data_IF_804920516584
#
_entry.id   IF_804920516584
#
_cell.length_a   1.000
_cell.length_b   1.000
_cell.length_c   1.000
_cell.angle_alpha   90.00
_cell.angle_beta   90.00
_cell.angle_gamma   90.00
#
_symmetry.space_group_name_H-M   'P 1'
#
loop_
_entity.id
_entity.type
_entity.pdbx_description
1 polymer ?
#
# COMPACT_ATOMS: atom_id res chain seq x y z
N UNK A 1 76.64 34.27 10.81
CA UNK A 1 75.41 34.90 11.11
C UNK A 1 74.68 34.01 11.32
N UNK A 2 73.92 34.53 12.87
CA UNK A 2 72.98 34.05 13.65
C UNK A 2 71.94 35.25 14.22
N UNK A 3 70.65 35.05 13.84
CA UNK A 3 70.21 36.14 14.24
C UNK A 3 68.65 35.53 14.78
N UNK A 4 69.17 35.55 16.10
CA UNK A 4 68.24 34.82 17.19
C UNK A 4 66.76 35.84 17.24
N UNK A 5 65.42 35.21 16.94
CA UNK A 5 64.27 35.97 16.71
C UNK A 5 63.80 35.53 17.99
N UNK A 6 63.68 36.84 18.52
CA UNK A 6 62.90 37.21 20.30
C UNK A 6 61.71 36.37 20.00
N UNK A 7 61.57 35.63 20.21
CA UNK A 7 59.86 35.19 20.13
C UNK A 7 58.73 35.55 21.53
N UNK A 8 58.62 36.63 21.40
CA UNK A 8 57.55 37.45 22.00
C UNK A 8 55.96 37.14 21.85
N UNK A 9 55.95 35.63 22.12
CA UNK A 9 54.39 35.33 22.15
C UNK A 9 53.10 35.79 22.98
N UNK A 10 52.53 37.22 22.71
CA UNK A 10 51.83 37.87 23.36
C UNK A 10 50.67 36.80 22.86
N UNK A 11 49.98 36.47 24.56
CA UNK A 11 49.17 35.31 24.83
C UNK A 11 47.73 35.60 23.85
N UNK A 12 47.33 37.20 23.49
CA UNK A 12 46.51 37.56 22.27
C UNK A 12 46.47 36.91 21.14
N UNK A 13 47.90 37.17 20.62
CA UNK A 13 47.98 36.52 19.11
C UNK A 13 48.34 34.67 19.09
N UNK A 14 48.33 34.53 20.52
CA UNK A 14 48.15 32.36 20.34
C UNK A 14 47.19 32.08 20.57
N UNK A 15 46.06 32.94 21.27
CA UNK A 15 44.71 32.65 21.16
C UNK A 15 44.14 32.76 19.92
N UNK A 16 44.46 34.04 19.16
CA UNK A 16 43.79 34.11 17.81
C UNK A 16 44.27 33.09 16.87
N UNK A 17 45.76 32.75 16.88
CA UNK A 17 45.88 31.55 16.18
C UNK A 17 45.20 30.51 16.51
N UNK A 18 44.67 29.95 17.75
CA UNK A 18 44.34 28.87 18.16
C UNK A 18 42.37 29.09 17.96
N UNK A 19 41.83 29.81 17.96
CA UNK A 19 40.84 30.40 17.39
C UNK A 19 40.22 30.38 16.15
N UNK A 20 41.54 30.69 15.36
CA UNK A 20 41.51 30.83 13.25
C UNK A 20 41.38 29.37 13.03
N UNK A 21 42.34 28.44 13.48
CA UNK A 21 41.97 26.92 13.77
C UNK A 21 41.16 26.04 13.89
N UNK A 22 40.58 26.61 15.19
CA UNK A 22 39.16 25.90 15.58
C UNK A 22 37.82 26.33 14.52
N UNK A 23 37.86 27.64 14.09
CA UNK A 23 36.93 27.63 12.52
C UNK A 23 37.14 27.41 11.52
N UNK A 24 38.21 27.19 11.21
CA UNK A 24 38.51 26.48 9.92
C UNK A 24 38.24 25.26 9.91
N UNK A 25 38.34 24.64 11.35
CA UNK A 25 38.32 22.56 11.66
C UNK A 25 36.88 22.94 11.51
N UNK A 26 35.79 23.77 12.36
CA UNK A 26 34.44 24.00 12.59
C UNK A 26 33.79 24.10 10.76
N UNK A 27 34.36 25.01 10.15
CA UNK A 27 34.13 25.07 8.50
C UNK A 27 34.39 23.65 7.35
N UNK A 28 35.36 23.01 8.02
CA UNK A 28 35.71 22.04 7.12
C UNK A 28 34.71 20.82 7.63
N UNK A 29 34.34 20.44 9.10
CA UNK A 29 33.29 19.78 9.22
C UNK A 29 31.89 19.98 8.89
N UNK A 30 31.85 21.57 8.96
CA UNK A 30 30.03 21.87 8.47
C UNK A 30 30.30 21.47 7.01
N UNK A 31 31.26 21.53 6.11
CA UNK A 31 31.25 21.54 4.44
C UNK A 31 30.98 19.97 4.35
N UNK A 32 31.90 19.07 5.60
CA UNK A 32 31.79 17.55 5.13
C UNK A 32 30.45 17.11 5.43
N UNK A 33 29.58 17.82 6.57
CA UNK A 33 28.28 17.13 6.48
C UNK A 33 27.50 17.73 5.49
N UNK A 34 27.83 19.32 5.54
CA UNK A 34 26.74 19.81 3.93
C UNK A 34 26.85 19.03 2.44
N UNK A 35 28.23 18.73 2.62
CA UNK A 35 28.60 18.06 1.52
C UNK A 35 28.00 16.57 1.43
N UNK A 36 27.84 16.02 2.48
CA UNK A 36 27.06 14.53 2.66
C UNK A 36 25.67 14.73 2.26
N UNK A 37 25.10 15.70 2.23
CA UNK A 37 23.90 16.72 2.79
C UNK A 37 23.65 16.87 1.19
N UNK A 38 24.46 17.49 0.34
CA UNK A 38 24.12 17.98 -1.02
C UNK A 38 24.99 16.62 -1.88
N UNK A 39 25.65 15.99 -1.72
CA UNK A 39 25.37 14.82 -2.21
C UNK A 39 24.35 13.35 -2.13
N UNK A 40 23.46 13.45 -1.22
CA UNK A 40 22.41 12.85 -1.23
C UNK A 40 21.51 13.81 -2.49
N UNK A 41 21.08 14.77 -1.89
CA UNK A 41 19.96 15.98 -2.50
C UNK A 41 20.11 15.86 -3.77
N UNK A 42 21.77 15.86 -4.90
CA UNK A 42 21.99 16.33 -5.80
C UNK A 42 21.97 15.24 -6.62
N UNK A 43 21.71 13.89 -6.93
CA UNK A 43 21.92 12.73 -7.62
C UNK A 43 20.42 12.00 -8.29
N UNK A 44 19.46 12.99 -7.91
CA UNK A 44 18.32 12.91 -8.65
C UNK A 44 18.82 14.20 -9.69
N UNK A 45 17.98 14.14 -11.18
CA UNK A 45 17.53 14.84 -11.92
C UNK A 45 18.50 15.36 -12.97
N UNK A 46 19.71 14.81 -13.86
CA UNK A 46 19.51 14.87 -15.37
C UNK A 46 19.32 13.99 -16.07
N UNK A 47 18.35 13.25 -16.59
CA UNK A 47 18.27 12.67 -17.90
C UNK A 47 18.26 11.24 -18.48
N UNK A 48 17.15 10.74 -17.64
CA UNK A 48 17.18 8.84 -18.06
C UNK A 48 15.54 9.32 -18.07
N UNK A 49 15.50 9.46 -19.65
CA UNK A 49 13.74 9.28 -20.01
C UNK A 49 13.81 7.60 -20.18
N UNK A 50 13.18 6.88 -18.75
CA UNK A 50 12.46 5.32 -18.38
C UNK A 50 12.00 5.22 -20.05
N UNK A 51 12.82 4.39 -20.60
CA UNK A 51 12.30 3.19 -21.49
C UNK A 51 10.90 2.09 -21.14
N UNK A 52 10.25 2.63 -20.99
CA UNK A 52 8.73 2.01 -20.77
C UNK A 52 8.48 1.03 -22.11
N UNK A 53 8.23 -0.91 -21.44
CA UNK A 53 7.52 -1.41 -22.50
C UNK A 53 6.18 -0.51 -22.87
N UNK A 54 6.19 -1.84 -24.13
CA UNK A 54 4.68 -1.09 -24.72
C UNK A 54 3.37 -1.81 -23.38
N UNK A 55 3.78 -2.44 -22.77
CA UNK A 55 2.62 -3.34 -22.13
C UNK A 55 2.32 -2.43 -20.80
N UNK A 56 3.62 -1.79 -20.42
CA UNK A 56 3.41 -0.56 -19.21
C UNK A 56 2.70 0.55 -19.38
N UNK A 57 3.18 0.94 -21.01
CA UNK A 57 2.74 2.09 -21.77
C UNK A 57 0.92 1.68 -21.83
N UNK A 58 0.59 0.75 -22.22
CA UNK A 58 -1.15 0.30 -22.49
C UNK A 58 -1.24 0.32 -21.20
N UNK A 59 -0.91 -0.33 -19.94
CA UNK A 59 -1.55 -0.34 -18.25
C UNK A 59 -1.35 1.12 -18.05
N UNK A 60 -0.26 1.79 -18.26
CA UNK A 60 -0.79 3.90 -17.85
C UNK A 60 -1.71 4.60 -18.91
N UNK A 61 -2.04 3.91 -19.89
CA UNK A 61 -2.97 4.44 -20.32
C UNK A 61 -4.40 4.31 -20.29
N UNK A 62 -4.84 2.93 -19.94
CA UNK A 62 -6.12 2.44 -19.55
C UNK A 62 -5.88 3.26 -18.15
N UNK A 63 -4.80 3.13 -17.27
CA UNK A 63 -5.55 3.70 -15.74
C UNK A 63 -5.96 5.24 -16.26
N UNK A 64 -5.82 5.91 -16.89
CA UNK A 64 -6.09 7.32 -17.41
C UNK A 64 -7.47 7.45 -17.84
N UNK A 65 -7.36 6.53 -18.82
CA UNK A 65 -8.82 6.31 -19.12
C UNK A 65 -10.28 6.09 -18.45
N UNK A 66 -9.98 5.33 -17.13
CA UNK A 66 -10.52 5.25 -16.15
C UNK A 66 -11.00 5.94 -15.14
N UNK A 67 -9.63 7.07 -14.87
CA UNK A 67 -10.00 7.97 -14.07
C UNK A 67 -10.84 9.20 -15.05
N UNK A 68 -11.01 9.03 -16.29
CA UNK A 68 -11.19 10.36 -16.47
C UNK A 68 -12.93 10.16 -16.79
N UNK A 69 -13.13 8.67 -17.21
CA UNK A 69 -14.38 8.16 -17.26
C UNK A 69 -14.86 8.21 -16.04
N UNK A 70 -14.46 8.28 -14.51
CA UNK A 70 -14.89 7.85 -13.60
C UNK A 70 -15.26 9.57 -13.17
N UNK A 71 -14.35 10.50 -13.63
CA UNK A 71 -14.37 12.14 -13.40
C UNK A 71 -15.50 12.38 -13.47
N UNK A 72 -16.75 13.26 -12.13
CA UNK A 72 -17.85 13.22 -12.27
C UNK A 72 -18.06 14.72 -12.55
N UNK A 73 -17.81 14.73 -13.81
CA UNK A 73 -17.66 15.90 -15.16
C UNK A 73 -19.12 16.60 -14.85
N UNK A 74 -20.39 16.29 -14.54
CA UNK A 74 -21.67 17.02 -14.23
C UNK A 74 -21.13 17.51 -12.77
N UNK A 75 -21.07 16.76 -11.64
CA UNK A 75 -20.57 17.47 -10.37
C UNK A 75 -19.60 18.64 -10.38
N UNK A 76 -18.53 18.63 -11.40
CA UNK A 76 -17.77 19.69 -11.80
C UNK A 76 -18.46 20.97 -12.45
N UNK A 77 -19.07 20.67 -13.59
CA UNK A 77 -19.49 21.47 -13.73
C UNK A 77 -21.01 22.27 -13.07
N UNK A 78 -21.68 21.94 -12.00
CA UNK A 78 -22.56 22.11 -11.51
C UNK A 78 -21.67 22.65 -10.36
N UNK A 79 -20.59 22.61 -9.81
CA UNK A 79 -20.21 23.18 -8.93
C UNK A 79 -19.18 24.79 -9.74
N UNK A 80 -18.73 24.40 -10.77
CA UNK A 80 -18.65 25.79 -11.41
C UNK A 80 -19.32 26.57 -11.76
N UNK A 81 -20.56 26.04 -12.09
CA UNK A 81 -21.93 26.75 -11.89
C UNK A 81 -22.04 27.59 -10.96
N UNK A 82 -22.49 27.05 -9.40
CA UNK A 82 -22.59 27.97 -8.09
C UNK A 82 -21.46 28.51 -8.08
N UNK A 83 -20.31 28.20 -8.48
CA UNK A 83 -19.26 29.25 -8.09
C UNK A 83 -19.56 30.69 -8.91
N UNK A 84 -19.53 30.56 -10.34
CA UNK A 84 -19.87 31.53 -11.29
C UNK A 84 -21.47 32.22 -10.83
N UNK A 85 -22.17 31.78 -10.37
CA UNK A 85 -23.33 32.65 -9.70
C UNK A 85 -23.32 33.22 -8.17
N UNK A 86 -22.38 32.50 -7.36
CA UNK A 86 -21.85 33.02 -6.07
C UNK A 86 -21.13 34.36 -6.32
N UNK A 87 -20.24 34.24 -7.83
CA UNK A 87 -19.01 35.40 -7.94
C UNK A 87 -20.08 36.94 -8.05
N UNK A 88 -21.26 36.34 -8.95
CA UNK A 88 -21.89 37.34 -9.44
C UNK A 88 -22.94 37.98 -8.79
N UNK A 89 -22.87 37.77 -7.66
CA UNK A 89 -23.98 38.25 -6.36
C UNK A 89 -22.93 39.26 -5.51
N UNK A 90 -21.69 39.13 -5.60
CA UNK A 90 -21.01 39.95 -4.52
C UNK A 90 -20.64 41.21 -5.15
N UNK A 91 -21.69 42.49 -5.36
CA UNK A 91 -20.85 43.57 -5.11
C UNK A 91 -22.09 44.41 -4.01
N UNK A 92 -21.63 43.68 -2.58
CA UNK A 92 -21.96 44.66 -1.78
C UNK A 92 -20.86 44.38 -0.16
N UNK A 93 -20.41 46.05 0.20
CA UNK A 93 -20.02 46.51 1.16
C UNK A 93 -19.20 45.67 2.09
N UNK A 94 -18.23 45.47 2.47
CA UNK A 94 -17.64 44.87 3.60
C UNK A 94 -18.05 45.17 4.93
N UNK A 95 -18.80 44.20 5.85
CA UNK A 95 -19.45 44.19 6.87
C UNK A 95 -18.23 44.65 8.17
N UNK A 96 -18.49 45.40 8.99
CA UNK A 96 -17.20 45.48 9.93
C UNK A 96 -16.70 44.40 10.97
N UNK A 97 -15.75 43.58 11.36
CA UNK A 97 -15.21 42.14 11.52
C UNK A 97 -16.02 42.06 13.17
N UNK A 98 -16.73 42.69 13.94
CA UNK A 98 -17.34 42.69 15.29
C UNK A 98 -18.83 42.11 14.77
N UNK A 99 -19.25 42.78 13.64
CA UNK A 99 -19.97 42.62 13.33
C UNK A 99 -20.69 40.87 12.71
N UNK A 100 -19.46 40.70 11.80
CA UNK A 100 -19.42 39.32 11.21
C UNK A 100 -19.18 38.16 12.77
N UNK A 101 -18.69 38.22 13.73
CA UNK A 101 -17.93 37.40 14.38
C UNK A 101 -19.22 37.13 15.22
N UNK A 102 -20.44 38.23 15.63
CA UNK A 102 -21.58 38.10 16.38
C UNK A 102 -22.69 37.58 15.58
N UNK A 103 -22.90 37.47 14.01
CA UNK A 103 -23.49 36.64 13.37
C UNK A 103 -23.20 35.28 13.58
N UNK A 104 -21.63 34.73 13.21
CA UNK A 104 -21.20 33.80 13.41
C UNK A 104 -21.50 32.96 14.73
N UNK A 105 -21.64 33.85 15.82
CA UNK A 105 -22.09 33.09 16.60
C UNK A 105 -23.20 32.21 17.11
N UNK A 106 -24.25 33.36 16.51
CA UNK A 106 -25.56 33.10 16.63
C UNK A 106 -25.67 32.05 15.39
N UNK A 107 -25.43 32.14 14.37
CA UNK A 107 -25.41 30.94 13.75
C UNK A 107 -25.25 29.49 14.63
N UNK A 108 -23.96 29.46 14.66
CA UNK A 108 -23.31 28.28 15.61
C UNK A 108 -24.35 28.21 16.38
N UNK A 109 -25.00 29.23 17.40
CA UNK A 109 -25.98 28.63 18.15
C UNK A 109 -26.99 27.87 17.97
N UNK A 110 -27.76 28.68 16.43
CA UNK A 110 -28.74 27.85 16.01
C UNK A 110 -28.21 26.24 15.24
N UNK A 111 -27.30 26.57 14.79
CA UNK A 111 -27.05 24.84 14.42
C UNK A 111 -26.67 24.05 15.45
N UNK A 112 -26.47 24.34 16.47
CA UNK A 112 -26.14 23.40 17.67
C UNK A 112 -27.41 23.06 18.29
N UNK A 113 -28.49 23.96 18.12
CA UNK A 113 -30.31 23.74 18.73
C UNK A 113 -30.60 23.01 17.84
N UNK A 114 -30.09 22.52 16.11
CA UNK A 114 -30.95 22.20 15.61
C UNK A 114 -30.57 20.34 15.11
N UNK A 115 -32.05 20.11 15.97
CA UNK A 115 -32.14 18.36 15.95
C UNK A 115 -32.38 17.78 14.65
N UNK A 116 -31.67 16.73 14.94
CA UNK A 116 -31.62 15.21 13.30
C UNK A 116 -33.17 15.73 12.44
N UNK A 117 -34.00 15.86 13.39
CA UNK A 117 -35.57 15.94 12.46
C UNK A 117 -36.27 17.04 11.93
N UNK A 118 -34.86 17.91 11.94
CA UNK A 118 -35.70 19.36 11.39
C UNK A 118 -36.21 18.98 9.84
N UNK A 119 -37.16 19.95 9.34
CA UNK A 119 -37.56 20.31 8.05
C UNK A 119 -36.26 20.66 7.16
N UNK A 120 -36.72 19.87 5.88
CA UNK A 120 -35.47 20.10 5.20
C UNK A 120 -35.58 21.00 3.94
N UNK A 121 -36.46 21.96 4.09
CA UNK A 121 -36.34 23.73 3.72
C UNK A 121 -35.56 24.37 4.62
N UNK A 122 -36.19 24.02 5.79
CA UNK A 122 -36.03 24.88 7.55
C UNK A 122 -33.75 24.80 7.21
N UNK A 123 -33.11 23.34 7.16
CA UNK A 123 -32.09 23.32 7.15
C UNK A 123 -31.46 23.54 6.15
N UNK A 124 -31.69 23.47 4.96
CA UNK A 124 -31.29 24.55 3.59
C UNK A 124 -31.26 25.83 3.60
N UNK A 125 -32.31 26.83 4.33
CA UNK A 125 -31.95 28.36 4.75
C UNK A 125 -30.76 28.83 5.64
N UNK A 126 -30.76 27.66 6.65
CA UNK A 126 -29.82 27.89 7.16
C UNK A 126 -28.39 27.43 6.73
N UNK A 127 -28.31 26.26 6.05
CA UNK A 127 -27.21 26.53 5.48
C UNK A 127 -26.45 27.33 4.31
N UNK A 128 -27.47 27.79 3.74
CA UNK A 128 -27.37 28.93 2.73
C UNK A 128 -26.76 30.37 3.19
N UNK A 129 -27.22 30.85 4.88
CA UNK A 129 -26.94 31.66 5.30
C UNK A 129 -25.52 31.70 6.18
N UNK A 130 -25.40 30.48 5.70
CA UNK A 130 -23.66 29.77 6.68
C UNK A 130 -23.09 30.15 5.75
N UNK A 131 -23.23 29.91 4.79
CA UNK A 131 -22.31 29.84 2.96
C UNK A 131 -21.92 31.11 2.97
N UNK A 132 -23.28 31.97 2.82
CA UNK A 132 -23.29 33.71 2.60
C UNK A 132 -22.46 34.53 4.05
N UNK A 133 -21.95 33.97 4.66
CA UNK A 133 -20.83 34.12 6.11
C UNK A 133 -19.65 33.68 5.94
N UNK A 134 -18.94 34.23 5.42
CA UNK A 134 -17.81 34.32 4.88
C UNK A 134 -17.15 32.88 5.12
N UNK A 135 -17.07 31.88 4.72
CA UNK A 135 -16.95 30.43 4.43
C UNK A 135 -15.87 30.25 5.08
N UNK A 136 -14.26 30.98 4.76
CA UNK A 136 -13.24 30.45 5.24
C UNK A 136 -13.25 30.73 7.07
N UNK A 137 -13.85 31.89 7.52
CA UNK A 137 -13.78 32.06 9.08
C UNK A 137 -14.94 30.50 9.78
N UNK A 138 -15.90 30.16 9.22
CA UNK A 138 -17.05 29.37 9.54
C UNK A 138 -15.83 27.93 9.44
N UNK A 139 -15.02 27.62 8.14
CA UNK A 139 -14.50 26.45 7.96
C UNK A 139 -13.15 25.96 9.25
N UNK A 140 -12.59 27.60 9.08
CA UNK A 140 -11.38 27.54 9.92
C UNK A 140 -11.95 26.80 11.97
N UNK A 141 -12.86 27.57 12.27
CA UNK A 141 -13.70 27.23 13.47
C UNK A 141 -14.25 25.90 13.82
N UNK A 142 -15.01 25.18 12.98
CA UNK A 142 -15.38 23.96 12.65
C UNK A 142 -14.56 23.28 12.72
N UNK A 143 -12.83 23.42 11.92
CA UNK A 143 -11.98 22.22 11.93
C UNK A 143 -12.05 21.72 10.75
N UNK A 144 -12.52 22.06 9.68
CA UNK A 144 -12.81 21.34 8.28
C UNK A 144 -11.61 22.20 7.99
N UNK A 145 -10.19 21.64 7.96
CA UNK A 145 -9.48 22.22 6.82
C UNK A 145 -9.23 20.85 5.83
N UNK A 146 -10.02 21.52 4.50
CA UNK A 146 -10.09 21.12 3.37
C UNK A 146 -9.31 22.38 2.13
N UNK A 147 -8.32 22.28 1.70
CA UNK A 147 -7.84 23.41 0.34
C UNK A 147 -8.62 23.35 -0.30
N UNK A 148 -8.09 24.03 -0.63
CA UNK A 148 -9.40 24.50 -1.81
C UNK A 148 -8.71 23.75 -3.19
N UNK A 149 -7.99 23.71 -3.19
CA UNK A 149 -6.57 22.68 -4.32
C UNK A 149 -5.82 21.26 -3.70
N UNK A 150 -6.40 20.37 -3.80
CA UNK A 150 -5.82 18.99 -3.40
C UNK A 150 -4.78 18.50 -4.69
N UNK A 151 -3.99 19.35 -4.40
CA UNK A 151 -2.67 18.71 -5.40
C UNK A 151 -2.70 17.50 -4.89
N UNK A 152 -2.83 16.66 -5.79
CA UNK A 152 -2.32 15.29 -5.05
C UNK A 152 -1.06 15.09 -5.54
N UNK A 153 -0.15 15.66 -4.90
CA UNK A 153 1.64 14.79 -5.28
C UNK A 153 1.42 13.78 -5.28
N UNK A 154 1.42 12.91 -6.10
CA UNK A 154 1.62 11.01 -5.92
C UNK A 154 3.57 11.29 -5.39
N UNK A 155 3.49 11.21 -3.80
CA UNK A 155 4.93 10.70 -3.37
C UNK A 155 4.78 9.14 -3.32
N UNK A 156 5.76 8.96 -4.44
CA UNK A 156 5.98 7.74 -4.66
C UNK A 156 6.82 7.23 -3.60
N UNK A 157 6.79 6.86 -2.45
CA UNK A 157 7.59 6.20 -1.57
C UNK A 157 8.49 5.10 -1.80
N UNK A 158 8.03 4.48 -2.95
CA UNK A 158 8.88 3.27 -3.29
C UNK A 158 10.26 3.36 -3.93
N UNK A 159 10.73 2.78 -2.99
CA UNK A 159 12.51 2.76 -2.77
C UNK A 159 12.88 2.57 -4.12
N UNK A 160 13.79 2.95 -5.11
CA UNK A 160 14.47 2.68 -6.22
C UNK A 160 15.32 1.40 -6.00
N UNK A 161 14.96 0.23 -6.80
CA UNK A 161 15.64 -1.05 -6.71
C UNK A 161 14.88 -2.46 -6.13
N UNK A 162 13.86 -2.04 -5.70
CA UNK A 162 12.81 -3.11 -5.20
C UNK A 162 11.90 -3.31 -6.42
N UNK A 163 12.62 -4.57 -7.27
CA UNK A 163 11.90 -5.25 -8.08
C UNK A 163 10.68 -5.39 -7.89
N UNK A 164 9.70 -5.33 -8.63
CA UNK A 164 8.25 -5.78 -8.25
C UNK A 164 7.93 -7.23 -8.12
N UNK A 165 8.64 -8.17 -7.31
CA UNK A 165 8.48 -9.17 -6.65
C UNK A 165 8.05 -9.18 -5.54
N UNK A 166 6.87 -8.21 -5.21
CA UNK A 166 6.30 -8.46 -3.84
C UNK A 166 5.10 -9.07 -4.62
N UNK A 167 4.92 -10.50 -4.83
CA UNK A 167 3.91 -11.23 -4.68
C UNK A 167 3.42 -10.78 -3.05
N UNK A 168 2.25 -9.82 -3.38
CA UNK A 168 1.69 -9.48 -1.86
C UNK A 168 2.20 -10.51 -1.11
N UNK A 169 2.31 -11.14 0.61
CA UNK A 169 1.98 -12.09 0.98
C UNK A 169 0.68 -12.17 1.16
N UNK A 170 0.70 -13.30 0.65
CA UNK A 170 -0.65 -13.90 0.72
C UNK A 170 -1.02 -14.35 2.02
N UNK A 171 -1.69 -14.06 2.73
CA UNK A 171 -1.90 -14.36 4.15
C UNK A 171 -3.00 -15.85 4.08
N UNK A 172 -1.96 -16.62 4.30
CA UNK A 172 -2.87 -17.63 4.73
C UNK A 172 -3.86 -17.96 5.80
N UNK A 173 -5.46 -18.13 5.47
CA UNK A 173 -5.97 -18.10 6.78
C UNK A 173 -6.16 -18.97 7.49
N UNK A 174 -6.30 -18.70 8.48
CA UNK A 174 -6.71 -19.35 9.95
C UNK A 174 -5.26 -19.57 10.78
N UNK A 175 -4.71 -20.71 11.79
CA UNK A 175 -3.20 -20.40 12.29
C UNK A 175 -2.28 -20.49 11.86
N UNK A 176 -0.97 -19.81 12.09
CA UNK A 176 -0.02 -20.26 11.02
C UNK A 176 0.59 -21.50 10.83
N UNK A 177 1.38 -21.88 9.75
CA UNK A 177 1.35 -23.04 9.09
C UNK A 177 3.13 -23.69 10.19
N UNK A 178 3.09 -24.52 10.89
CA UNK A 178 4.11 -25.24 11.02
C UNK A 178 5.48 -25.21 10.34
N UNK A 179 6.39 -24.54 10.63
CA UNK A 179 7.70 -24.68 9.87
C UNK A 179 7.81 -25.74 9.26
N UNK A 180 7.62 -27.08 10.03
CA UNK A 180 7.82 -28.62 9.23
C UNK A 180 7.34 -29.35 8.55
N UNK A 181 6.21 -28.10 7.95
CA UNK A 181 5.09 -28.10 6.66
C UNK A 181 5.48 -28.00 5.68
N UNK A 182 7.33 -27.06 5.57
CA UNK A 182 7.75 -26.54 4.55
C UNK A 182 6.92 -25.86 3.82
N UNK A 183 5.45 -24.96 4.32
CA UNK A 183 4.99 -24.68 3.23
C UNK A 183 5.04 -23.77 1.80
N UNK A 184 4.55 -23.89 0.58
CA UNK A 184 4.52 -22.84 -0.28
C UNK A 184 3.08 -22.95 -0.69
N UNK A 185 3.33 -21.06 -0.56
CA UNK A 185 2.12 -20.90 -1.92
C UNK A 185 2.38 -21.19 -3.25
N UNK A 186 1.40 -21.33 -4.09
CA UNK A 186 1.31 -20.78 -5.23
C UNK A 186 1.66 -22.45 -5.69
N UNK A 187 1.53 -23.67 -4.82
CA UNK A 187 2.42 -24.97 -5.50
C UNK A 187 2.03 -26.34 -5.37
N UNK A 188 1.10 -26.96 -6.37
CA UNK A 188 1.11 -28.07 -6.33
C UNK A 188 1.94 -29.30 -6.63
N UNK A 189 2.08 -30.11 -6.01
CA UNK A 189 2.99 -31.41 -5.56
C UNK A 189 2.12 -32.87 -6.14
N UNK A 190 3.04 -33.16 -7.18
CA UNK A 190 2.60 -34.38 -7.56
C UNK A 190 2.62 -35.75 -6.42
N UNK A 191 1.55 -36.59 -6.27
CA UNK A 191 1.70 -38.04 -5.76
C UNK A 191 1.02 -38.74 -5.29
N UNK A 192 0.58 -40.06 -5.15
CA UNK A 192 -0.38 -41.11 -4.93
C UNK A 192 -1.45 -40.61 -3.73
N UNK A 193 -2.60 -40.13 -4.01
CA UNK A 193 -3.59 -39.31 -2.71
C UNK A 193 -3.48 -41.17 -2.03
N UNK A 194 -3.48 -40.42 -0.32
CA UNK A 194 -3.57 -41.72 0.56
C UNK A 194 -4.76 -41.13 1.37
N UNK A 195 -5.54 -39.91 0.90
CA UNK A 195 -6.26 -39.54 1.36
C UNK A 195 -7.19 -38.29 0.27
N UNK A 196 -8.09 -38.52 -0.23
CA UNK A 196 -8.76 -37.70 -1.71
C UNK A 196 -9.35 -36.49 -0.78
N UNK A 197 -8.67 -35.30 -1.17
CA UNK A 197 -9.41 -34.16 -0.66
C UNK A 197 -10.90 -33.85 -1.43
N UNK A 198 -11.54 -34.41 -2.45
CA UNK A 198 -12.68 -34.20 -2.71
C UNK A 198 -13.68 -34.74 -1.40
N UNK A 199 -13.23 -35.48 -0.34
CA UNK A 199 -14.11 -36.23 0.44
C UNK A 199 -13.29 -35.60 1.85
N UNK A 200 -12.16 -35.11 1.79
CA UNK A 200 -11.33 -34.40 3.20
C UNK A 200 -11.05 -32.81 3.25
N UNK A 201 -12.21 -32.29 4.18
CA UNK A 201 -11.96 -31.03 3.98
C UNK A 201 -11.35 -30.51 5.26
N UNK A 202 -10.56 -29.47 5.59
CA UNK A 202 -9.96 -28.88 6.83
C UNK A 202 -10.23 -27.13 6.92
N UNK A 203 -10.36 -26.71 7.92
CA UNK A 203 -10.50 -25.48 8.06
C UNK A 203 -9.17 -24.16 7.68
N UNK A 204 -7.96 -24.74 7.21
CA UNK A 204 -6.97 -24.18 7.22
C UNK A 204 -5.67 -25.19 6.92
N UNK A 205 -5.06 -24.30 6.05
CA UNK A 205 -3.74 -25.31 5.11
C UNK A 205 -2.72 -25.55 6.49
N UNK A 206 -2.79 -25.32 7.62
CA UNK A 206 -1.70 -25.62 9.14
C UNK A 206 -2.98 -27.07 9.49
N UNK A 207 -4.13 -27.32 9.54
CA UNK A 207 -4.77 -28.45 9.92
C UNK A 207 -4.82 -29.09 8.83
N UNK A 208 -4.61 -29.09 7.32
CA UNK A 208 -4.23 -29.76 6.23
C UNK A 208 -2.72 -30.57 6.38
N UNK A 209 -1.77 -29.74 6.83
CA UNK A 209 -0.34 -30.31 7.47
C UNK A 209 -0.48 -31.25 8.43
N UNK A 210 -1.26 -30.80 9.50
CA UNK A 210 -1.51 -31.52 10.79
C UNK A 210 -1.86 -33.33 10.43
N UNK A 211 -2.89 -32.97 9.29
CA UNK A 211 -3.33 -34.14 8.86
C UNK A 211 -2.92 -35.38 7.83
N UNK A 212 -1.89 -34.75 7.37
CA UNK A 212 -0.64 -35.30 6.92
C UNK A 212 0.15 -35.92 7.87
N UNK A 213 0.71 -35.55 9.31
CA UNK A 213 1.81 -35.93 9.77
C UNK A 213 0.64 -36.67 10.97
N UNK A 214 -0.41 -36.45 11.00
CA UNK A 214 -1.53 -37.78 11.80
C UNK A 214 -1.41 -39.04 11.14
N UNK A 215 -1.46 -39.10 9.83
CA UNK A 215 -1.76 -39.84 9.04
C UNK A 215 -0.56 -40.83 8.61
N UNK A 216 0.84 -39.67 8.90
CA UNK A 216 2.24 -40.69 8.73
C UNK A 216 2.43 -41.45 10.39
N UNK A 217 1.95 -40.88 11.05
CA UNK A 217 2.17 -41.45 12.52
C UNK A 217 1.47 -42.87 12.39
N UNK A 218 -0.13 -42.61 12.01
CA UNK A 218 -1.00 -43.96 11.79
C UNK A 218 -0.92 -44.56 11.02
N UNK A 219 -0.40 -44.23 9.69
CA UNK A 219 0.23 -45.80 9.10
C UNK A 219 0.25 -46.92 9.63
N UNK A 220 -0.42 -48.09 9.12
CA UNK A 220 0.43 -49.49 9.35
C UNK A 220 1.86 -49.82 8.82
N UNK A 221 2.25 -51.01 8.92
CA UNK A 221 3.18 -51.25 8.22
C UNK A 221 2.67 -51.60 6.73
N UNK A 222 3.78 -50.99 5.76
CA UNK A 222 3.14 -51.20 4.33
C UNK A 222 2.55 -50.26 4.01
N UNK A 223 1.13 -49.43 4.47
CA UNK A 223 0.81 -48.60 3.94
C UNK A 223 2.01 -47.14 3.82
N UNK A 224 1.26 -46.51 2.96
CA UNK A 224 2.31 -45.38 2.62
C UNK A 224 1.98 -43.94 3.67
N UNK A 225 2.88 -43.77 4.32
CA UNK A 225 2.80 -42.26 5.03
C UNK A 225 2.94 -40.91 4.22
N UNK A 226 1.50 -40.22 4.80
CA UNK A 226 1.41 -39.16 4.17
C UNK A 226 2.96 -38.66 4.45
N UNK A 227 3.72 -37.91 2.66
CA UNK A 227 4.68 -37.27 2.99
C UNK A 227 4.43 -35.04 2.22
N UNK A 228 3.47 -35.59 1.42
CA UNK A 228 2.94 -34.11 0.75
C UNK A 228 1.40 -33.55 1.26
N UNK A 229 1.66 -32.86 1.37
CA UNK A 229 -0.20 -32.03 1.63
C UNK A 229 -0.31 -31.30 0.73
N UNK A 230 -1.69 -30.70 0.66
CA UNK A 230 -2.21 -30.03 -1.09
C UNK A 230 -3.46 -29.33 0.04
N UNK A 231 -3.57 -28.12 -0.14
CA UNK A 231 -4.97 -27.19 0.64
C UNK A 231 -5.54 -26.20 -1.07
N UNK A 232 -6.56 -26.27 -0.77
CA UNK A 232 -7.38 -25.46 -1.41
C UNK A 232 -7.79 -24.19 -0.65
N UNK A 233 -7.09 -23.10 -0.35
CA UNK A 233 -7.72 -21.69 0.45
C UNK A 233 -8.33 -20.91 -0.58
N UNK A 234 -8.59 -20.91 -1.79
CA UNK A 234 -9.74 -20.31 -2.50
C UNK A 234 -11.18 -20.70 -2.13
N UNK A 235 -11.89 -19.43 -1.85
CA UNK A 235 -13.25 -19.96 -1.75
C UNK A 235 -14.22 -20.12 -2.87
N UNK A 236 -13.35 -19.64 -3.91
CA UNK A 236 -13.98 -20.06 -5.13
C UNK A 236 -13.68 -21.53 -5.92
N UNK A 237 -13.07 -22.26 -5.16
CA UNK A 237 -12.47 -23.78 -5.21
C UNK A 237 -10.53 -23.16 -6.01
N UNK A 238 -10.50 -24.45 -6.57
CA UNK A 238 -9.00 -24.57 -7.03
C UNK A 238 -9.17 -25.27 -8.30
N UNK A 239 -8.05 -24.59 -8.90
CA UNK A 239 -8.07 -25.56 -10.19
C UNK A 239 -7.17 -26.62 -10.84
N UNK A 240 -7.48 -27.44 -11.03
CA UNK A 240 -6.69 -28.72 -11.20
C UNK A 240 -7.13 -29.31 -12.69
N UNK A 241 -6.32 -29.92 -13.66
CA UNK A 241 -6.41 -29.93 -15.25
C UNK A 241 -6.66 -31.41 -14.94
N UNK A 242 -7.75 -31.64 -13.91
CA UNK A 242 -8.58 -33.06 -13.87
C UNK A 242 -9.98 -33.28 -14.35
N UNK A 243 -10.79 -34.05 -14.32
CA UNK A 243 -12.32 -33.88 -14.52
C UNK A 243 -12.94 -33.47 -12.90
N UNK A 244 -12.42 -33.33 -12.16
CA UNK A 244 -13.11 -32.48 -11.20
C UNK A 244 -13.26 -31.30 -10.76
N UNK A 245 -14.39 -30.64 -10.16
CA UNK A 245 -14.44 -29.19 -9.82
C UNK A 245 -14.33 -29.65 -8.41
N UNK A 246 -12.63 -28.78 -8.14
CA UNK A 246 -12.15 -28.91 -6.40
C UNK A 246 -12.79 -27.69 -5.92
N UNK A 247 -13.26 -28.06 -4.70
CA UNK A 247 -13.78 -26.89 -3.96
C UNK A 247 -12.62 -26.13 -2.83
N UNK A 248 -13.36 -24.86 -2.40
CA UNK A 248 -12.66 -24.29 -0.73
C UNK A 248 -11.97 -25.39 0.11
N UNK A 249 -11.41 -25.48 1.05
CA UNK A 249 -11.31 -26.07 2.20
C UNK A 249 -10.27 -27.99 1.38
N UNK A 250 -10.45 -28.05 0.74
CA UNK A 250 -10.15 -29.44 0.37
C UNK A 250 -9.00 -29.62 0.70
N UNK A 251 -8.20 -30.73 1.28
CA UNK A 251 -7.55 -30.68 1.83
C UNK A 251 -7.09 -32.59 1.36
N UNK A 252 -5.62 -32.56 0.29
CA UNK A 252 -5.10 -33.79 -0.33
C UNK A 252 -3.96 -34.17 0.62
N UNK A 253 -4.04 -35.79 0.78
CA UNK A 253 -2.92 -35.79 1.73
C UNK A 253 -2.29 -37.08 0.38
N UNK A 254 -1.01 -36.73 0.14
CA UNK A 254 -0.14 -37.81 -0.60
C UNK A 254 0.87 -38.34 -0.17
N UNK A 255 1.45 -38.82 -1.10
CA UNK A 255 2.76 -39.98 -0.99
C UNK A 255 3.39 -39.94 -2.25
N UNK A 256 4.70 -39.35 -2.18
CA UNK A 256 5.82 -39.55 -2.96
C UNK A 256 7.29 -39.98 -2.23
N UNK A 257 7.84 -41.43 -3.24
CA UNK A 257 8.88 -41.51 -2.92
C UNK A 257 9.63 -40.14 -2.77
N UNK A 258 9.94 -39.73 -3.90
CA UNK A 258 10.24 -38.27 -4.54
C UNK A 258 9.36 -37.12 -4.67
N UNK A 259 9.03 -36.30 -4.07
CA UNK A 259 8.13 -35.12 -4.36
C UNK A 259 8.32 -34.57 -5.59
N UNK A 260 7.44 -34.74 -6.61
CA UNK A 260 7.61 -34.17 -7.61
C UNK A 260 6.78 -33.17 -7.47
N UNK A 261 7.44 -31.45 -8.02
CA UNK A 261 7.06 -30.58 -8.54
C UNK A 261 5.42 -30.58 -9.97
N UNK A 262 4.06 -30.08 -9.52
CA UNK A 262 3.23 -29.99 -10.84
C UNK A 262 3.39 -29.19 -11.24
N UNK A 263 2.79 -27.76 -10.77
CA UNK A 263 2.54 -26.92 -10.70
C UNK A 263 3.48 -25.83 -9.91
N UNK A 264 4.02 -24.46 -10.58
CA UNK A 264 4.53 -23.31 -8.85
C UNK A 264 4.26 -21.95 -9.76
N UNK A 265 3.75 -21.37 -8.73
CA UNK A 265 3.99 -20.15 -9.11
C UNK A 265 2.68 -19.67 -10.43
N UNK A 266 3.30 -19.38 -11.52
CA UNK A 266 2.50 -19.16 -12.21
C UNK A 266 2.29 -20.10 -13.83
N UNK A 267 1.07 -20.54 -14.05
CA UNK A 267 0.91 -21.50 -15.15
C UNK A 267 1.41 -20.65 -16.40
N UNK A 268 2.14 -21.41 -17.39
CA UNK A 268 2.96 -20.78 -18.55
C UNK A 268 1.68 -20.34 -19.38
N UNK A 269 1.78 -19.56 -20.52
CA UNK A 269 1.03 -18.68 -21.65
C UNK A 269 0.62 -20.20 -22.40
N UNK A 270 1.78 -21.17 -22.86
CA UNK A 270 1.66 -22.13 -23.54
C UNK A 270 0.40 -23.07 -22.93
N UNK A 271 0.49 -23.23 -21.77
CA UNK A 271 -0.23 -24.11 -20.93
C UNK A 271 -1.46 -23.46 -20.97
N UNK A 272 -1.95 -22.18 -20.28
CA UNK A 272 -3.06 -21.58 -20.63
C UNK A 272 -3.56 -21.47 -22.08
N UNK A 273 -3.03 -21.23 -22.72
CA UNK A 273 -3.43 -21.53 -24.20
C UNK A 273 -4.00 -22.86 -24.68
N UNK A 274 -3.30 -23.84 -23.92
CA UNK A 274 -4.18 -25.53 -24.39
C UNK A 274 -5.18 -25.61 -23.37
N UNK A 275 -5.39 -24.85 -22.01
CA UNK A 275 -5.90 -25.02 -20.45
C UNK A 275 -6.69 -23.46 -20.91
N UNK A 276 -7.84 -23.13 -21.99
CA UNK A 276 -8.24 -21.45 -21.25
C UNK A 276 -9.12 -21.18 -19.79
N UNK A 277 -9.26 -22.58 -19.28
CA UNK A 277 -9.46 -22.03 -17.78
C UNK A 277 -9.01 -22.13 -16.56
N UNK A 278 -7.73 -22.20 -16.95
CA UNK A 278 -6.55 -22.53 -16.14
C UNK A 278 -5.91 -21.14 -15.75
N UNK A 279 -6.43 -20.39 -14.51
CA UNK A 279 -6.08 -19.11 -13.96
C UNK A 279 -4.14 -18.58 -14.24
N UNK A 280 -4.23 -17.51 -13.20
CA UNK A 280 -2.66 -16.96 -14.09
C UNK A 280 -2.17 -17.75 -13.41
N UNK A 281 -2.04 -17.83 -11.49
CA UNK A 281 -1.58 -18.13 -10.51
C UNK A 281 -2.17 -19.78 -10.67
N UNK A 282 -0.78 -20.67 -9.68
CA UNK A 282 -1.91 -21.83 -9.23
C UNK A 282 -2.38 -21.56 -8.42
N UNK A 283 -3.18 -21.98 -7.92
CA UNK A 283 -4.22 -21.82 -6.51
C UNK A 283 -4.41 -22.09 -5.18
N UNK A 284 -3.40 -23.54 -5.15
CA UNK A 284 -2.99 -24.33 -4.37
C UNK A 284 -1.72 -23.58 -3.33
N UNK A 285 -2.07 -24.22 -2.19
CA UNK A 285 -0.88 -24.42 -1.41
C UNK A 285 -0.32 -25.88 -0.78
N UNK A 286 0.77 -25.96 -0.96
CA UNK A 286 1.16 -27.41 -0.34
C UNK A 286 2.43 -27.12 0.83
N UNK A 287 3.03 -28.41 0.88
CA UNK A 287 4.11 -28.70 1.65
C UNK A 287 4.33 -30.21 1.48
N UNK A 288 5.95 -30.29 1.84
CA UNK A 288 6.69 -31.56 1.55
C UNK A 288 7.40 -31.49 3.15
N UNK A 289 6.32 -32.84 3.92
CA UNK A 289 7.20 -33.01 5.48
C UNK A 289 8.06 -34.21 5.07
N UNK A 290 8.86 -34.09 6.14
CA UNK A 290 9.54 -35.30 6.38
C UNK A 290 8.99 -36.65 7.79
N UNK A 291 8.63 -37.56 7.28
CA UNK A 291 8.14 -38.55 8.27
C UNK A 291 8.25 -39.91 8.03
#
# INVERSE_FOLDING_TARGET
MARGVKWGCSYKKTTLIVCSINIVIALYVLRSLYASLYTYSSHHDLGSAVKYTPDQIRKMEDSIRIRKAKEPVKLVEIVNRLKKESNKEETVVELPLQVKIRITDEILQRLRSLNANANISQQRGILIRALESDWAVLSENIGLWLPAEIVNQEHDDKPEGVEEEEFEEEILPGRPVPPECHVELHTDYDGVAVRWGLTHHKESAADCCQACLDQAKRAKPGEKKCNIWVYCPSETGCYSPDIYEHKNQECWLKYAEKPKLNFKDRYSEDYRNSHPNAPVIVPWVSGVVSV
#
